data_IF_714104412732
#
_entry.id   IF_714104412732
#
_cell.length_a   1.000
_cell.length_b   1.000
_cell.length_c   1.000
_cell.angle_alpha   90.00
_cell.angle_beta   90.00
_cell.angle_gamma   90.00
#
_symmetry.space_group_name_H-M   'P 1'
#
loop_
_entity.id
_entity.type
_entity.pdbx_description
1 polymer ?
#
# COMPACT_ATOMS: atom_id res chain seq x y z
N UNK A 1 -12.09 -14.45 -17.66
CA UNK A 1 -11.74 -12.79 -16.69
C UNK A 1 -10.69 -12.29 -16.68
N UNK A 2 -10.36 -11.38 -17.79
CA UNK A 2 -9.21 -10.85 -17.69
C UNK A 2 -8.73 -9.98 -16.62
N UNK A 3 -7.49 -10.30 -16.41
CA UNK A 3 -6.92 -10.24 -14.78
C UNK A 3 -6.46 -8.59 -15.11
N UNK A 4 -6.94 -7.98 -14.84
CA UNK A 4 -6.42 -6.56 -14.56
C UNK A 4 -5.79 -6.71 -13.87
N UNK A 5 -4.11 -5.98 -14.05
CA UNK A 5 -2.95 -5.03 -13.59
C UNK A 5 -3.11 -3.91 -13.11
N UNK A 6 -3.35 -4.26 -11.71
CA UNK A 6 -3.70 -2.52 -10.62
C UNK A 6 -3.05 -1.69 -10.76
N UNK A 7 -2.90 -0.84 -10.58
CA UNK A 7 -1.86 0.64 -10.18
C UNK A 7 -2.15 0.66 -9.28
N UNK A 8 -0.51 0.91 -8.71
CA UNK A 8 0.07 1.55 -6.77
C UNK A 8 0.91 2.61 -7.46
N UNK A 9 0.60 3.68 -6.13
CA UNK A 9 1.05 4.52 -6.41
C UNK A 9 2.02 4.45 -5.25
N UNK A 10 3.46 4.50 -5.34
CA UNK A 10 4.44 5.14 -4.16
C UNK A 10 5.41 6.03 -4.03
N UNK A 11 5.13 6.04 -2.47
CA UNK A 11 5.92 7.38 -2.29
C UNK A 11 7.17 6.90 -1.11
N UNK A 12 8.00 7.94 -1.52
CA UNK A 12 9.31 7.63 -0.59
C UNK A 12 9.89 8.94 0.22
N UNK A 13 10.30 9.00 1.61
CA UNK A 13 10.10 9.68 2.91
C UNK A 13 11.20 9.24 3.64
N UNK A 14 12.23 9.93 3.13
CA UNK A 14 13.58 9.55 3.92
C UNK A 14 13.92 10.36 5.77
N UNK A 15 13.18 11.41 5.96
CA UNK A 15 12.71 11.97 6.99
C UNK A 15 12.48 11.11 8.20
N UNK A 16 13.58 11.49 9.91
CA UNK A 16 13.80 10.79 10.90
C UNK A 16 12.51 11.07 11.73
N UNK A 17 11.66 12.40 11.31
CA UNK A 17 10.37 12.53 11.87
C UNK A 17 9.95 12.22 11.06
N UNK A 18 8.15 11.22 10.84
CA UNK A 18 7.37 11.46 9.86
C UNK A 18 6.11 11.24 10.69
N UNK A 19 5.55 12.18 9.87
CA UNK A 19 3.84 12.26 10.34
C UNK A 19 2.65 11.61 9.41
N UNK A 20 1.23 12.20 9.78
CA UNK A 20 0.10 11.70 9.36
C UNK A 20 -0.74 11.84 7.75
N UNK A 21 -0.05 13.25 8.24
CA UNK A 21 -0.18 13.89 6.72
C UNK A 21 0.42 13.00 5.71
N UNK A 22 1.23 12.85 5.35
CA UNK A 22 2.11 12.29 4.42
C UNK A 22 0.83 10.70 3.99
N UNK A 23 0.49 9.83 5.07
CA UNK A 23 -0.49 9.22 4.64
C UNK A 23 -1.60 9.28 3.62
N UNK A 24 -2.32 10.89 4.57
CA UNK A 24 -3.67 10.91 3.64
C UNK A 24 -3.36 12.30 2.27
N UNK A 25 -1.71 12.64 1.97
CA UNK A 25 -1.76 13.07 0.76
C UNK A 25 -1.52 11.69 -0.11
N UNK A 26 -0.85 10.99 0.41
CA UNK A 26 -0.33 9.54 -0.27
C UNK A 26 -2.13 9.08 -0.93
N UNK A 27 -3.18 8.64 0.07
CA UNK A 27 -4.31 8.38 -0.41
C UNK A 27 -5.24 9.30 -1.23
N UNK A 28 -5.14 10.67 -1.17
CA UNK A 28 -5.83 11.85 -2.34
C UNK A 28 -4.93 11.76 -3.47
N UNK A 29 -3.63 11.34 -3.45
CA UNK A 29 -2.97 10.86 -4.30
C UNK A 29 -3.19 9.57 -5.36
N UNK A 30 -3.42 8.51 -4.56
CA UNK A 30 -4.21 7.38 -5.10
C UNK A 30 -5.30 7.32 -5.68
N UNK A 31 -6.60 8.18 -4.81
CA UNK A 31 -7.49 8.41 -5.67
C UNK A 31 -7.96 8.97 -6.89
N UNK A 32 -6.70 10.79 -6.96
CA UNK A 32 -6.71 11.29 -7.96
C UNK A 32 -6.35 10.45 -8.87
N UNK A 33 -5.52 9.57 -9.06
CA UNK A 33 -4.81 9.05 -10.49
C UNK A 33 -5.47 7.28 -10.21
N UNK A 34 -6.60 7.17 -9.72
CA UNK A 34 -7.64 6.42 -9.96
C UNK A 34 -6.68 4.59 -9.46
N UNK A 35 -5.64 4.78 -8.99
CA UNK A 35 -4.95 3.86 -8.54
C UNK A 35 -6.06 2.71 -7.11
N UNK A 36 -5.29 1.79 -7.05
CA UNK A 36 -5.89 0.92 -6.28
C UNK A 36 -5.51 0.83 -4.65
N UNK A 37 -4.23 0.76 -4.87
CA UNK A 37 -3.51 0.51 -4.06
C UNK A 37 -2.30 2.04 -3.81
N UNK A 38 -1.94 2.14 -2.46
CA UNK A 38 -0.93 2.88 -2.24
C UNK A 38 0.07 2.30 -1.28
N UNK A 39 1.54 3.18 -1.81
CA UNK A 39 2.88 2.47 -0.51
C UNK A 39 3.86 3.51 0.00
N UNK A 40 3.84 3.46 0.70
CA UNK A 40 4.89 4.76 1.85
C UNK A 40 6.04 4.16 2.19
N UNK A 41 7.16 4.03 0.97
CA UNK A 41 8.28 3.39 1.84
C UNK A 41 9.00 4.30 2.41
N UNK A 42 9.23 4.51 3.95
CA UNK A 42 10.04 5.12 5.32
C UNK A 42 11.42 4.59 5.41
N UNK A 43 12.29 5.32 5.75
CA UNK A 43 13.38 5.29 6.66
C UNK A 43 13.20 5.07 7.91
N UNK A 44 12.52 5.95 8.58
CA UNK A 44 11.95 5.77 10.21
C UNK A 44 10.82 4.61 10.36
N UNK A 45 10.48 4.60 11.66
CA UNK A 45 9.10 3.39 12.39
C UNK A 45 7.96 4.56 11.83
N UNK A 46 7.00 4.09 11.58
CA UNK A 46 5.73 4.52 11.28
C UNK A 46 4.94 5.25 12.77
N UNK A 47 4.30 5.82 12.86
CA UNK A 47 3.76 6.31 14.18
C UNK A 47 2.29 5.66 13.78
N UNK A 48 1.64 5.17 15.37
CA UNK A 48 0.47 5.06 15.47
C UNK A 48 -0.94 5.54 14.97
N UNK A 49 -0.62 6.92 14.46
CA UNK A 49 -1.39 7.93 14.21
C UNK A 49 -1.44 7.42 12.14
N UNK A 50 0.37 7.41 11.67
CA UNK A 50 0.43 6.73 9.81
C UNK A 50 -0.75 5.58 10.26
N UNK A 51 -0.41 4.74 10.60
CA UNK A 51 -1.22 3.26 10.89
C UNK A 51 -2.46 3.04 10.81
N UNK A 52 -3.03 4.08 11.66
CA UNK A 52 -4.74 4.21 11.76
C UNK A 52 -5.20 5.04 10.12
N UNK A 53 -4.38 5.77 10.08
CA UNK A 53 -4.62 6.51 8.10
C UNK A 53 -4.82 5.85 7.50
N UNK A 54 -3.76 4.52 7.42
CA UNK A 54 -3.64 3.61 6.62
C UNK A 54 -4.95 2.77 6.24
N UNK A 55 -5.22 2.36 7.58
CA UNK A 55 -6.28 1.94 7.72
C UNK A 55 -7.87 2.55 7.25
N UNK A 56 -7.55 3.47 7.60
CA UNK A 56 -8.77 4.35 7.33
C UNK A 56 -9.14 3.91 5.83
N UNK A 57 -8.37 3.73 5.26
CA UNK A 57 -8.26 3.60 3.67
C UNK A 57 -8.84 2.49 3.10
N UNK A 58 -9.19 1.33 3.92
CA UNK A 58 -9.82 0.00 3.97
C UNK A 58 -8.64 -0.95 3.06
N UNK A 59 -9.79 -1.79 2.22
CA UNK A 59 -9.01 -3.06 1.49
C UNK A 59 -9.99 -2.97 -0.12
N UNK A 60 -8.54 -3.28 -0.97
CA UNK A 60 -8.99 -3.95 -2.01
C UNK A 60 -9.18 -5.03 -2.03
N UNK A 61 -10.24 -5.49 -2.50
CA UNK A 61 -11.14 -6.55 -2.99
C UNK A 61 -10.53 -7.55 -4.23
N UNK A 62 -9.97 -8.17 -4.43
CA UNK A 62 -10.75 -9.43 -5.27
C UNK A 62 -10.67 -10.39 -5.26
N UNK A 63 -11.97 -10.76 -6.29
CA UNK A 63 -12.59 -12.17 -6.14
C UNK A 63 -12.01 -13.50 -6.76
N UNK A 64 -11.63 -14.02 -6.29
CA UNK A 64 -10.06 -15.11 -6.91
C UNK A 64 -11.23 -16.63 -7.13
N UNK A 65 -11.79 -16.27 -8.20
CA UNK A 65 -12.67 -17.83 -8.48
C UNK A 65 -13.26 -18.28 -7.35
N UNK A 66 -12.98 -19.60 -7.23
CA UNK A 66 -13.69 -20.68 -6.35
C UNK A 66 -12.75 -20.46 -4.70
N UNK A 67 -11.59 -19.50 -4.61
CA UNK A 67 -10.86 -19.08 -3.25
C UNK A 67 -12.06 -17.40 -2.90
N UNK A 68 -12.87 -17.46 -3.19
CA UNK A 68 -13.33 -16.42 -2.64
C UNK A 68 -13.05 -15.10 -2.82
N UNK A 69 -13.40 -14.58 -1.54
CA UNK A 69 -12.96 -12.58 -1.71
C UNK A 69 -11.43 -12.33 -1.04
N UNK A 70 -10.10 -12.30 -1.71
CA UNK A 70 -9.07 -11.46 -1.15
C UNK A 70 -9.10 -9.97 -1.03
N UNK A 71 -8.68 -9.69 0.29
CA UNK A 71 -8.53 -8.54 0.73
C UNK A 71 -7.19 -8.03 1.02
N UNK A 72 -6.53 -6.90 0.41
CA UNK A 72 -5.23 -6.60 0.43
C UNK A 72 -5.56 -5.18 0.96
N UNK A 73 -4.89 -4.62 2.02
CA UNK A 73 -4.64 -3.61 2.60
C UNK A 73 -4.33 -2.10 1.39
N UNK A 74 -5.59 -1.26 1.22
CA UNK A 74 -5.62 -0.34 0.34
C UNK A 74 -3.53 0.42 0.14
N UNK A 75 -3.69 1.02 1.58
CA UNK A 75 -2.42 1.40 1.77
C UNK A 75 -1.49 1.27 2.43
N UNK A 76 -0.03 0.90 2.14
CA UNK A 76 0.85 -0.18 3.19
C UNK A 76 2.09 0.97 3.45
N UNK A 77 2.46 0.18 4.60
CA UNK A 77 3.20 1.28 4.88
C UNK A 77 4.69 0.17 4.94
N UNK A 78 6.35 0.35 4.49
CA UNK A 78 7.11 -0.34 4.89
C UNK A 78 8.42 0.65 4.78
N UNK A 79 9.41 0.04 5.38
CA UNK A 79 10.62 0.95 5.77
C UNK A 79 11.20 0.05 4.85
N UNK A 80 12.89 1.15 4.64
CA UNK A 80 13.62 0.71 3.82
C UNK A 80 14.44 -0.43 3.91
N UNK A 81 14.71 -0.77 5.33
CA UNK A 81 15.51 -1.49 5.93
C UNK A 81 14.44 -3.06 5.83
N UNK A 82 13.00 -3.21 5.98
CA UNK A 82 12.31 -4.28 5.76
C UNK A 82 11.90 -4.30 4.38
N UNK A 83 12.53 -3.73 3.55
CA UNK A 83 12.47 -4.17 2.12
C UNK A 83 13.77 -4.97 1.60
N UNK A 84 15.12 -4.29 2.30
CA UNK A 84 16.67 -4.89 2.18
C UNK A 84 16.53 -6.41 2.92
N UNK A 85 15.82 -5.97 3.96
CA UNK A 85 15.57 -8.11 4.32
C UNK A 85 14.35 -8.93 3.70
N UNK A 86 14.08 -8.41 2.76
CA UNK A 86 13.32 -9.71 1.77
C UNK A 86 12.01 -8.82 1.96
N UNK A 87 11.42 -8.22 2.34
CA UNK A 87 9.97 -7.70 3.18
C UNK A 87 9.08 -7.20 1.66
N UNK A 88 8.25 -7.37 1.13
CA UNK A 88 7.89 -6.82 0.26
C UNK A 88 6.15 -6.48 0.61
N UNK A 89 5.51 -5.35 -0.80
CA UNK A 89 4.38 -5.22 -0.57
C UNK A 89 3.33 -6.47 -0.86
N UNK A 90 2.27 -6.33 0.38
CA UNK A 90 1.38 -7.52 -0.12
C UNK A 90 0.34 -6.82 -1.34
N UNK A 91 1.12 -6.93 -2.38
CA UNK A 91 0.26 -6.80 -3.40
C UNK A 91 -0.68 -8.21 -4.25
N UNK A 92 -1.31 -7.64 -5.04
CA UNK A 92 -2.24 -9.07 -5.77
C UNK A 92 -1.05 -10.39 -6.33
N UNK A 93 -1.51 -11.49 -5.95
CA UNK A 93 -0.65 -12.36 -6.95
C UNK A 93 -0.28 -12.31 -8.31
N UNK A 94 0.99 -11.85 -8.34
CA UNK A 94 1.48 -11.88 -9.80
C UNK A 94 2.18 -12.78 -10.21
N UNK A 95 0.95 -13.49 -11.08
CA UNK A 95 1.34 -14.74 -11.94
C UNK A 95 2.47 -13.96 -13.19
N UNK A 96 3.46 -14.04 -13.10
CA UNK A 96 4.54 -13.72 -14.24
C UNK A 96 4.52 -15.29 -14.90
N UNK A 97 4.14 -14.74 -16.09
CA UNK A 97 4.09 -15.72 -17.42
C UNK A 97 5.85 -15.94 -17.42
#
# INVERSE_FOLDING_TARGET
>A
MTKKLGKMILSVKSYKKLQASYIRDLVGTMENNKAEMAGLICYAKSTNQMLTEARKAGHYSLYAGSFGKLGYPRVQILMAEEILNGKTFNILPITVN
#
